data_IF_456791932944
#
_entry.id   IF_456791932944
#
_cell.length_a   1.000
_cell.length_b   1.000
_cell.length_c   1.000
_cell.angle_alpha   90.00
_cell.angle_beta   90.00
_cell.angle_gamma   90.00
#
_symmetry.space_group_name_H-M   'P 1'
#
loop_
_entity.id
_entity.type
_entity.pdbx_description
1 polymer ?
#
# COMPACT_ATOMS: atom_id res chain seq x y z
N UNK A 1 -3.73 12.48 5.61
CA UNK A 1 -4.30 10.88 4.83
C UNK A 1 -3.29 10.32 6.21
N UNK A 2 -1.74 10.46 5.76
CA UNK A 2 -1.04 9.91 6.92
C UNK A 2 -1.35 9.59 8.47
N UNK A 3 -1.38 11.01 8.74
CA UNK A 3 -2.40 11.52 10.38
C UNK A 3 -3.03 10.14 10.57
N UNK A 4 -3.98 10.26 9.61
CA UNK A 4 -5.31 9.17 9.71
C UNK A 4 -4.75 7.58 9.41
N UNK A 5 -3.65 7.03 9.30
CA UNK A 5 -3.13 6.19 9.33
C UNK A 5 -2.91 4.96 8.00
N UNK A 6 -3.37 5.68 6.98
CA UNK A 6 -3.15 5.30 5.51
C UNK A 6 -1.50 5.58 5.44
N UNK A 7 -0.94 4.69 4.57
CA UNK A 7 0.59 4.62 4.10
C UNK A 7 0.49 4.75 2.74
N UNK A 8 1.53 4.90 2.28
CA UNK A 8 1.89 5.64 0.68
C UNK A 8 1.53 4.10 0.03
N UNK A 9 0.55 4.25 -1.41
CA UNK A 9 -0.01 3.35 -2.09
C UNK A 9 0.76 1.79 -2.92
N UNK A 10 2.14 2.91 -3.34
CA UNK A 10 2.98 1.90 -3.59
C UNK A 10 4.14 1.27 -2.66
N UNK A 11 3.39 1.48 -1.46
CA UNK A 11 3.99 0.74 0.14
C UNK A 11 3.18 -0.42 -0.12
N UNK A 12 2.32 -0.95 -0.80
CA UNK A 12 1.10 -2.14 -0.55
C UNK A 12 1.82 -3.27 -0.97
N UNK A 13 1.81 -4.53 0.01
CA UNK A 13 2.86 -5.64 -0.51
C UNK A 13 2.07 -6.43 -1.93
N UNK A 14 0.71 -6.31 -2.52
CA UNK A 14 0.54 -6.70 -3.53
C UNK A 14 1.00 -5.59 -4.96
N UNK A 15 1.72 -4.18 -4.77
CA UNK A 15 1.70 -3.13 -5.85
C UNK A 15 2.59 -3.83 -6.98
N UNK A 16 3.47 -4.94 -7.17
CA UNK A 16 4.61 -5.22 -7.86
C UNK A 16 3.21 -5.99 -8.67
N UNK A 17 1.98 -6.09 -8.84
CA UNK A 17 0.89 -6.65 -10.40
C UNK A 17 0.54 -5.65 -10.75
N UNK A 18 1.03 -4.26 -10.19
CA UNK A 18 0.18 -2.98 -10.70
C UNK A 18 1.52 -2.12 -11.19
N UNK A 19 2.27 -1.90 -10.64
CA UNK A 19 3.85 -1.12 -11.01
C UNK A 19 5.10 -1.80 -10.87
N UNK A 20 6.03 -1.58 -11.23
CA UNK A 20 7.34 -1.50 -11.34
C UNK A 20 8.48 -0.52 -10.71
N UNK A 21 9.09 -0.41 -9.82
CA UNK A 21 9.73 0.33 -8.95
C UNK A 21 11.42 0.24 -9.89
N UNK A 22 11.78 0.98 -9.99
CA UNK A 22 13.30 1.25 -10.78
C UNK A 22 14.16 2.08 -9.75
N UNK A 23 14.66 0.90 -8.61
CA UNK A 23 15.69 1.38 -7.78
C UNK A 23 17.11 2.20 -8.29
N UNK A 24 17.41 1.46 -9.90
CA UNK A 24 18.24 2.31 -10.32
C UNK A 24 18.27 3.66 -10.89
N UNK A 25 16.94 4.22 -10.96
CA UNK A 25 16.53 5.47 -11.33
C UNK A 25 16.78 6.13 -9.79
N UNK A 26 16.82 5.93 -8.60
CA UNK A 26 16.78 6.74 -7.75
C UNK A 26 18.05 7.20 -7.65
N UNK A 27 17.88 8.84 -7.04
CA UNK A 27 18.99 9.40 -7.10
C UNK A 27 20.42 9.44 -5.72
N UNK A 28 19.62 8.61 -4.72
CA UNK A 28 20.67 8.65 -3.82
C UNK A 28 20.48 6.79 -2.68
N UNK A 29 20.97 6.55 -2.93
CA UNK A 29 20.96 4.68 -2.09
C UNK A 29 20.05 5.16 -0.58
N UNK A 30 20.18 5.66 0.07
CA UNK A 30 19.33 6.07 1.44
C UNK A 30 18.05 6.19 0.98
N UNK A 31 17.43 6.68 -0.30
CA UNK A 31 16.00 6.75 -0.34
C UNK A 31 15.81 5.30 -0.52
N UNK A 32 16.30 4.51 -0.46
CA UNK A 32 15.57 3.07 -1.48
C UNK A 32 14.55 2.60 -0.39
N UNK A 33 14.83 2.85 0.67
CA UNK A 33 13.91 2.61 2.04
C UNK A 33 12.25 2.81 1.42
N UNK A 34 12.17 4.24 1.29
CA UNK A 34 11.65 5.22 0.56
C UNK A 34 10.42 4.25 -0.46
N UNK A 35 10.78 3.31 -0.68
CA UNK A 35 10.03 2.13 -2.09
C UNK A 35 9.82 1.02 -1.35
N UNK A 36 9.93 0.83 -0.16
CA UNK A 36 10.03 -0.71 0.90
C UNK A 36 8.58 -1.19 0.87
N UNK A 37 8.23 -2.17 0.59
CA UNK A 37 7.15 -2.95 0.71
C UNK A 37 6.18 -3.27 1.99
N UNK A 38 5.52 -2.98 2.79
CA UNK A 38 4.62 -2.70 4.11
C UNK A 38 4.49 -4.50 4.12
N UNK A 39 4.58 -5.39 4.62
CA UNK A 39 3.97 -6.67 4.89
C UNK A 39 2.15 -6.77 5.09
N UNK A 40 1.65 -7.58 4.44
CA UNK A 40 0.51 -7.74 4.56
C UNK A 40 -0.59 -7.59 5.74
N UNK A 41 0.58 -7.91 7.16
CA UNK A 41 -0.18 -7.96 8.39
C UNK A 41 -0.33 -6.56 8.93
N UNK A 42 0.50 -5.76 8.49
CA UNK A 42 0.97 -4.46 8.74
C UNK A 42 0.12 -3.28 7.88
N UNK A 43 -0.20 -3.93 7.60
CA UNK A 43 -1.32 -2.75 6.02
C UNK A 43 -2.09 -4.06 5.03
N UNK A 44 -3.07 -3.91 5.79
CA UNK A 44 -4.73 -4.33 5.05
C UNK A 44 -4.88 -3.69 3.73
N UNK A 45 -5.08 -4.33 2.71
CA UNK A 45 -5.90 -3.22 1.54
C UNK A 45 -7.15 -3.21 1.39
N UNK A 46 -8.03 -3.58 2.80
CA UNK A 46 -9.37 -3.72 3.27
C UNK A 46 -10.39 -3.86 1.91
N UNK A 47 -10.21 -4.95 1.54
CA UNK A 47 -10.59 -5.08 0.35
C UNK A 47 -10.63 -4.33 -0.72
N UNK A 48 -9.94 -3.30 -1.09
CA UNK A 48 -9.88 -2.01 -1.78
C UNK A 48 -8.80 -2.16 -2.79
N UNK A 49 -9.38 -2.26 -4.10
CA UNK A 49 -8.24 -2.51 -5.30
C UNK A 49 -7.17 -1.58 -5.18
N UNK A 50 -5.72 -1.87 -6.26
CA UNK A 50 -4.75 -1.17 -6.18
C UNK A 50 -5.37 0.53 -6.43
N UNK A 51 -5.10 1.70 -6.29
CA UNK A 51 -5.56 2.88 -6.76
C UNK A 51 -4.50 3.91 -7.12
N UNK A 52 -4.40 3.88 -8.37
CA UNK A 52 -3.44 4.81 -9.53
C UNK A 52 -3.82 6.32 -8.90
N UNK A 53 -5.39 6.48 -8.59
CA UNK A 53 -6.02 8.04 -8.00
C UNK A 53 -5.84 8.48 -6.42
N UNK A 54 -5.13 7.03 -5.89
CA UNK A 54 -5.14 7.79 -4.75
C UNK A 54 -3.78 9.02 -4.47
N UNK A 55 -4.76 9.82 -3.43
CA UNK A 55 -3.50 10.90 -3.05
C UNK A 55 -2.89 10.57 -2.39
N UNK A 56 -2.44 9.02 -1.75
CA UNK A 56 -1.42 8.53 -1.42
C UNK A 56 -0.37 8.15 -2.19
N UNK A 57 -0.48 7.82 -3.57
CA UNK A 57 0.51 7.50 -4.27
C UNK A 57 1.50 8.35 -4.66
N UNK A 58 2.93 7.81 -5.00
CA UNK A 58 3.99 8.85 -5.13
C UNK A 58 3.82 8.92 -6.80
N UNK A 59 4.26 9.96 -6.83
CA UNK A 59 5.02 10.48 -8.46
C UNK A 59 5.44 9.73 -9.05
N UNK A 60 5.41 9.17 -10.53
CA UNK A 60 6.10 8.55 -11.61
C UNK A 60 7.45 8.67 -11.30
N UNK A 61 8.42 10.37 -11.19
CA UNK A 61 9.75 10.30 -10.91
C UNK A 61 9.90 11.02 -8.96
N UNK A 62 9.55 10.20 -8.37
CA UNK A 62 9.86 10.35 -7.01
C UNK A 62 11.01 10.06 -6.53
N UNK A 63 11.83 10.81 -5.90
CA UNK A 63 13.09 10.61 -5.58
C UNK A 63 14.62 10.19 -6.67
N UNK A 64 13.94 10.43 -7.83
CA UNK A 64 14.40 10.45 -9.35
C UNK A 64 15.91 11.30 -9.58
N UNK A 65 16.99 10.03 -9.49
CA UNK A 65 17.50 10.67 -10.75
C UNK A 65 17.64 11.08 -12.09
N UNK A 66 17.51 12.57 -12.11
CA UNK A 66 17.26 13.42 -13.55
C UNK A 66 15.86 13.41 -13.99
N UNK A 67 15.26 13.18 -13.49
CA UNK A 67 13.55 13.12 -14.01
C UNK A 67 13.73 11.82 -14.29
N UNK A 68 14.31 10.75 -14.45
CA UNK A 68 13.86 9.35 -14.79
C UNK A 68 12.52 8.92 -14.35
N UNK A 69 12.08 8.06 -14.84
CA UNK A 69 10.85 7.34 -13.96
C UNK A 69 11.65 6.05 -12.84
N UNK A 70 10.88 6.27 -11.85
CA UNK A 70 11.22 5.65 -10.60
C UNK A 70 10.05 4.38 -10.07
N UNK A 71 8.50 5.12 -10.44
CA UNK A 71 7.38 3.74 -10.74
C UNK A 71 7.13 3.88 -11.73
N UNK A 72 7.01 3.18 -12.49
CA UNK A 72 6.40 2.33 -13.87
C UNK A 72 4.72 1.70 -13.30
N UNK A 73 3.81 2.13 -14.08
CA UNK A 73 2.32 1.83 -14.03
C UNK A 73 1.78 0.35 -14.94
N UNK A 74 2.06 -0.41 -14.85
CA UNK A 74 1.92 -1.71 -15.71
C UNK A 74 0.59 -1.11 -16.61
N UNK A 75 -0.31 0.03 -16.14
CA UNK A 75 -1.28 0.32 -16.85
C UNK A 75 -1.23 1.64 -17.36
N UNK A 76 -0.31 1.89 -18.81
CA UNK A 76 0.13 3.22 -19.29
C UNK A 76 -0.59 4.26 -19.01
N UNK A 77 -2.40 3.82 -18.89
CA UNK A 77 -2.73 5.47 -18.80
C UNK A 77 -2.75 5.80 -17.70
N UNK A 78 -2.75 5.49 -16.85
CA UNK A 78 -2.26 6.03 -15.19
C UNK A 78 -1.09 6.52 -15.21
N UNK A 79 0.14 6.40 -16.20
CA UNK A 79 1.64 6.73 -15.78
C UNK A 79 2.35 8.03 -15.54
N UNK A 80 0.89 9.16 -16.24
CA UNK A 80 0.87 10.42 -15.50
C UNK A 80 -0.29 10.85 -14.78
N UNK A 81 -0.98 9.92 -14.52
CA UNK A 81 -1.93 10.38 -13.18
C UNK A 81 -1.72 10.37 -12.00
N UNK A 82 -0.38 9.11 -11.53
CA UNK A 82 0.02 8.72 -10.22
C UNK A 82 0.69 9.73 -9.76
N UNK A 83 0.04 10.75 -8.21
CA UNK A 83 0.93 11.36 -7.79
C UNK A 83 0.27 13.06 -7.78
N UNK A 84 -0.13 12.91 -8.60
CA UNK A 84 -0.75 14.22 -9.65
C UNK A 84 -1.91 14.85 -9.62
N UNK A 85 -2.52 13.74 -8.43
CA UNK A 85 -3.96 13.89 -8.02
C UNK A 85 -4.33 15.34 -7.03
N UNK A 86 -5.50 15.63 -6.56
CA UNK A 86 -5.47 16.94 -6.01
C UNK A 86 -5.96 16.92 -4.85
N UNK A 87 -7.24 15.72 -4.58
CA UNK A 87 -7.66 15.43 -3.32
C UNK A 87 -8.35 13.64 -3.33
N UNK A 88 -8.66 13.09 -2.32
CA UNK A 88 -8.43 11.76 -2.19
C UNK A 88 -9.58 11.69 -2.77
N UNK A 89 -9.41 10.11 -3.39
CA UNK A 89 -9.84 9.12 -4.20
C UNK A 89 -11.04 8.41 -3.56
N UNK A 90 -12.03 7.60 -4.13
CA UNK A 90 -13.21 6.99 -2.94
C UNK A 90 -12.71 5.77 -2.52
N UNK A 91 -11.05 5.28 -3.04
CA UNK A 91 -10.32 4.31 -2.51
C UNK A 91 -9.75 4.91 -1.15
N UNK A 92 -9.82 5.77 -1.26
CA UNK A 92 -8.64 6.34 0.07
C UNK A 92 -10.33 6.58 1.43
N UNK A 93 -11.10 7.01 1.02
CA UNK A 93 -12.43 7.13 1.88
C UNK A 93 -13.21 5.76 2.39
N UNK A 94 -12.86 4.71 1.39
CA UNK A 94 -13.34 3.48 1.84
C UNK A 94 -12.07 3.03 2.40
N UNK A 95 -10.88 3.08 2.38
CA UNK A 95 -10.11 2.53 3.40
C UNK A 95 -10.25 3.02 4.82
N UNK A 96 -10.58 4.33 4.66
CA UNK A 96 -10.37 5.30 6.18
C UNK A 96 -11.80 4.72 6.56
N UNK A 97 -12.79 4.71 6.60
CA UNK A 97 -14.05 4.28 6.69
C UNK A 97 -14.25 2.39 7.12
N UNK A 98 -13.31 2.04 6.39
CA UNK A 98 -13.11 0.60 7.10
C UNK A 98 -12.33 0.86 8.30
N UNK A 99 -11.55 1.46 8.36
CA UNK A 99 -10.20 1.62 9.71
C UNK A 99 -11.23 2.38 10.83
N UNK A 100 -12.04 3.04 10.90
CA UNK A 100 -13.13 3.66 11.76
C UNK A 100 -14.21 3.81 11.49
N UNK A 101 -15.02 2.71 10.92
CA UNK A 101 -16.40 1.83 11.18
C UNK A 101 -17.18 3.40 10.81
N UNK A 102 -17.01 3.90 10.13
CA UNK A 102 -17.64 5.37 9.47
C UNK A 102 -19.12 4.67 8.74
N UNK A 103 -20.18 4.76 9.59
CA UNK A 103 -21.50 4.37 9.12
C UNK A 103 -22.32 6.43 8.65
N UNK A 104 -23.20 6.48 7.48
CA UNK A 104 -22.83 6.06 6.32
C UNK A 104 -21.09 6.21 5.77
N UNK A 105 -20.76 5.50 5.07
CA UNK A 105 -19.36 5.73 4.10
C UNK A 105 -19.78 6.41 2.92
N UNK A 106 -19.37 7.69 2.46
CA UNK A 106 -19.32 8.48 1.56
C UNK A 106 -20.86 8.32 0.99
N UNK A 107 -21.83 8.18 2.34
CA UNK A 107 -23.36 8.63 1.75
C UNK A 107 -24.51 7.37 1.28
N UNK A 108 -23.50 6.26 1.56
CA UNK A 108 -24.29 4.43 1.28
C UNK A 108 -23.19 3.64 2.71
N UNK A 109 -24.41 2.74 2.89
CA UNK A 109 -24.29 2.14 3.94
C UNK A 109 -22.79 1.21 3.59
N UNK A 110 -21.84 0.91 4.74
CA UNK A 110 -20.68 0.70 4.44
C UNK A 110 -20.45 -1.29 4.75
N UNK A 111 -20.72 -1.57 3.70
CA UNK A 111 -20.34 -3.07 3.49
C UNK A 111 -19.00 -4.19 4.46
N UNK A 112 -19.97 -4.72 5.45
CA UNK A 112 -18.68 -4.94 6.38
C UNK A 112 -17.70 -6.22 5.83
N UNK A 113 -16.72 -5.76 5.99
CA UNK A 113 -15.63 -6.47 5.96
C UNK A 113 -15.27 -7.46 6.79
N UNK A 114 -15.30 -9.02 5.76
CA UNK A 114 -14.88 -9.88 6.17
C UNK A 114 -13.00 -10.02 6.45
N UNK A 115 -12.86 -9.63 7.35
CA UNK A 115 -11.24 -9.58 7.60
C UNK A 115 -11.09 -11.55 7.55
N UNK A 116 -10.18 -11.86 7.06
CA UNK A 116 -9.52 -13.30 6.73
C UNK A 116 -9.20 -13.57 8.42
N UNK A 117 -9.59 -14.22 9.36
CA UNK A 117 -9.25 -14.38 10.29
C UNK A 117 -7.17 -15.12 10.44
N UNK A 118 -6.74 -14.35 10.84
CA UNK A 118 -5.43 -14.44 10.71
C UNK A 118 -5.04 -16.16 11.69
N UNK A 119 -4.50 -17.00 10.69
CA UNK A 119 -4.00 -18.26 10.88
C UNK A 119 -3.06 -18.32 11.88
N UNK A 120 -3.64 -19.03 13.03
CA UNK A 120 -3.12 -19.00 13.99
C UNK A 120 -0.91 -19.83 13.26
N UNK A 121 -0.07 -18.98 14.15
CA UNK A 121 0.79 -19.11 14.08
C UNK A 121 1.73 -20.88 14.61
N UNK A 122 2.35 -21.35 13.35
CA UNK A 122 2.97 -22.75 13.72
C UNK A 122 3.00 -22.82 15.17
N UNK A 123 2.86 -23.96 15.81
CA UNK A 123 3.60 -24.08 17.44
C UNK A 123 5.12 -24.61 17.21
N UNK A 124 5.84 -23.70 17.67
CA UNK A 124 7.43 -24.14 17.98
C UNK A 124 7.67 -25.37 18.74
N UNK A 125 7.34 -26.00 18.32
CA UNK A 125 7.69 -27.65 18.66
C UNK A 125 8.72 -27.44 19.72
N UNK A 126 8.93 -27.54 21.23
CA UNK A 126 9.87 -27.06 22.39
C UNK A 126 11.25 -28.37 21.76
N UNK A 127 12.20 -27.51 22.05
CA UNK A 127 13.13 -28.74 22.32
C UNK A 127 13.22 -29.73 23.17
N UNK A 128 13.55 -31.48 22.89
CA UNK A 128 13.44 -31.78 23.40
C UNK A 128 14.64 -31.97 24.46
N UNK A 129 14.41 -31.89 25.60
CA UNK A 129 15.52 -32.03 26.77
C UNK A 129 15.69 -33.31 27.32
N UNK A 130 16.75 -34.21 26.42
CA UNK A 130 17.18 -35.48 26.52
C UNK A 130 17.46 -35.21 27.89
N UNK A 131 17.49 -36.42 28.86
CA UNK A 131 17.80 -36.78 29.90
C UNK A 131 18.90 -37.69 29.90
N UNK A 132 20.34 -37.53 30.15
CA UNK A 132 20.95 -38.22 30.37
C UNK A 132 20.97 -39.29 32.10
#
# INVERSE_FOLDING_TARGET
MHIIGLLHEHMRYDRDNFITVHLENVDDEDHYGQFDKVPQRQAWTYNVSYDYTSIMHYKKNAFSKDYRITIETHNAAYQDVIGNVLDASAGDYKKICSIYDCEPCMGGNAEPIRIPEVAPAPETSKPDTGKK
#
